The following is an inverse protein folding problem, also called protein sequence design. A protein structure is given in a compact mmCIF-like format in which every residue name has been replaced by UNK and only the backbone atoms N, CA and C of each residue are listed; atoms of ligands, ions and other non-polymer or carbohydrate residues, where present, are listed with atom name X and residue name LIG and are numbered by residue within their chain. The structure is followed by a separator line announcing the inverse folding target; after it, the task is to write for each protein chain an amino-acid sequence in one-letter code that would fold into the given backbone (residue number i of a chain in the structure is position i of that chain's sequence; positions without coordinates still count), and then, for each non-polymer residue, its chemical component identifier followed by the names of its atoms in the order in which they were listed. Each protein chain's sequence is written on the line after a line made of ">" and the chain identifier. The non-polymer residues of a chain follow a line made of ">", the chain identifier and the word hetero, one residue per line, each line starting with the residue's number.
data_IF_143698396708
#
_entry.id   IF_143698396708
#
_cell.length_a   1.000
_cell.length_b   1.000
_cell.length_c   1.000
_cell.angle_alpha   90.00
_cell.angle_beta   90.00
_cell.angle_gamma   90.00
#
_symmetry.space_group_name_H-M   'P 1'
#
loop_
_entity.id
_entity.type
_entity.pdbx_description
1 polymer ?
#
# COMPACT_ATOMS: atom_id res chain seq x y z
N UNK A 1 -25.29 -25.93 2.80
CA UNK A 1 -25.55 -24.49 1.78
C UNK A 1 -25.70 -24.38 0.56
N UNK A 2 -27.06 -23.92 0.03
CA UNK A 2 -27.75 -23.66 -1.19
C UNK A 2 -27.27 -23.26 -2.16
N UNK A 3 -26.10 -22.25 -1.58
CA UNK A 3 -25.67 -20.88 -3.09
C UNK A 3 -24.43 -21.26 -3.55
N UNK A 4 -24.40 -20.46 -4.74
CA UNK A 4 -23.44 -20.32 -5.17
C UNK A 4 -22.12 -18.77 -4.32
N UNK A 5 -20.81 -19.36 -4.40
CA UNK A 5 -20.06 -18.43 -3.70
C UNK A 5 -19.78 -17.21 -4.22
N UNK A 6 -19.36 -15.90 -4.14
CA UNK A 6 -18.98 -14.80 -4.23
C UNK A 6 -17.63 -14.87 -4.92
N UNK A 7 -17.25 -13.99 -5.75
CA UNK A 7 -16.15 -13.97 -6.74
C UNK A 7 -14.95 -13.86 -6.20
N UNK A 8 -14.99 -13.16 -5.01
CA UNK A 8 -13.71 -12.75 -4.49
C UNK A 8 -12.62 -13.63 -3.31
N UNK A 9 -13.90 -14.35 -2.60
CA UNK A 9 -13.23 -15.26 -1.31
C UNK A 9 -13.86 -16.39 -1.50
N UNK A 10 -15.02 -16.32 -2.40
CA UNK A 10 -15.64 -18.04 -2.28
C UNK A 10 -16.25 -18.34 -0.64
N UNK A 11 -16.31 -18.13 0.15
CA UNK A 11 -16.23 -18.41 1.24
C UNK A 11 -18.12 -18.08 1.72
N UNK A 12 -18.69 -17.28 1.22
CA UNK A 12 -19.85 -16.91 1.67
C UNK A 12 -20.94 -16.42 -0.03
N UNK A 13 -21.97 -16.67 0.17
CA UNK A 13 -22.75 -16.33 -0.86
C UNK A 13 -23.46 -15.36 -1.36
N UNK A 14 -23.44 -14.81 -2.71
CA UNK A 14 -23.10 -13.56 -3.41
C UNK A 14 -24.52 -12.89 -2.63
N UNK A 15 -24.60 -11.55 -2.89
CA UNK A 15 -25.49 -10.94 -2.31
C UNK A 15 -26.63 -10.67 -3.77
N UNK A 16 -27.84 -10.61 -3.06
CA UNK A 16 -28.86 -10.67 -4.41
C UNK A 16 -30.64 -9.98 -3.71
N UNK A 17 -30.72 -9.78 -4.15
CA UNK A 17 -32.57 -9.32 -3.87
C UNK A 17 -33.42 -10.53 -4.43
N UNK A 18 -33.14 -11.05 -4.93
CA UNK A 18 -33.42 -12.67 -5.41
C UNK A 18 -33.04 -14.07 -5.17
N UNK A 19 -33.57 -14.46 -4.02
CA UNK A 19 -33.32 -15.64 -3.48
C UNK A 19 -32.91 -17.18 -4.68
N UNK A 20 -33.83 -16.74 -5.62
CA UNK A 20 -33.50 -17.82 -6.63
C UNK A 20 -32.43 -18.01 -7.57
N UNK A 21 -32.02 -16.69 -7.56
CA UNK A 21 -30.75 -16.79 -8.16
C UNK A 21 -29.46 -17.18 -7.22
N UNK A 22 -29.69 -17.23 -6.08
CA UNK A 22 -28.37 -17.79 -5.63
C UNK A 22 -27.90 -19.16 -5.68
N UNK A 23 -28.92 -20.70 -6.40
CA UNK A 23 -28.80 -21.36 -6.92
C UNK A 23 -28.18 -21.16 -8.25
N UNK A 24 -28.16 -20.29 -8.97
CA UNK A 24 -27.95 -20.30 -10.35
C UNK A 24 -26.14 -20.31 -10.64
N UNK A 25 -25.81 -20.86 -11.25
CA UNK A 25 -24.57 -21.06 -11.76
C UNK A 25 -24.43 -19.53 -12.37
N UNK A 26 -22.71 -19.22 -12.48
CA UNK A 26 -22.47 -17.89 -13.24
C UNK A 26 -22.72 -17.48 -14.36
N UNK A 27 -22.86 -18.29 -15.41
CA UNK A 27 -23.42 -18.15 -16.81
C UNK A 27 -24.79 -18.41 -16.88
N UNK A 28 -25.24 -18.13 -16.00
CA UNK A 28 -26.77 -18.91 -16.10
C UNK A 28 -27.86 -17.57 -15.06
N UNK A 29 -26.89 -16.56 -14.61
CA UNK A 29 -27.53 -15.66 -13.80
C UNK A 29 -28.54 -14.54 -14.66
N UNK A 30 -29.43 -13.63 -14.68
CA UNK A 30 -30.15 -13.06 -15.69
C UNK A 30 -29.29 -11.78 -15.48
N UNK A 31 -29.00 -11.06 -17.14
CA UNK A 31 -28.29 -9.70 -17.02
C UNK A 31 -28.55 -8.82 -15.99
N UNK A 32 -29.65 -9.34 -15.52
CA UNK A 32 -30.25 -7.85 -15.00
C UNK A 32 -29.87 -7.45 -12.95
N UNK A 33 -28.92 -8.34 -13.18
CA UNK A 33 -28.89 -8.56 -11.48
C UNK A 33 -27.72 -7.51 -10.79
N UNK A 34 -28.01 -6.92 -9.99
CA UNK A 34 -27.57 -5.55 -9.24
C UNK A 34 -25.86 -5.43 -9.70
N UNK A 35 -25.48 -6.34 -9.78
CA UNK A 35 -24.18 -6.67 -10.03
C UNK A 35 -23.43 -6.40 -11.15
N UNK A 36 -23.98 -6.63 -13.12
CA UNK A 36 -23.85 -6.84 -13.89
C UNK A 36 -24.50 -5.07 -14.20
N UNK A 37 -25.19 -4.62 -13.24
CA UNK A 37 -25.83 -3.29 -13.58
C UNK A 37 -24.86 -2.38 -12.55
N UNK A 38 -24.13 -2.77 -11.66
CA UNK A 38 -23.05 -2.00 -11.29
C UNK A 38 -21.85 -1.96 -12.10
N UNK A 39 -21.57 -3.19 -12.63
CA UNK A 39 -20.22 -2.95 -13.46
C UNK A 39 -20.48 -2.32 -14.99
N UNK A 40 -22.16 -2.64 -15.16
CA UNK A 40 -21.93 -1.57 -16.76
C UNK A 40 -22.39 -0.13 -16.44
N UNK A 41 -22.59 0.29 -15.34
CA UNK A 41 -22.74 1.61 -14.77
C UNK A 41 -20.85 2.13 -14.18
N UNK A 42 -19.89 1.38 -14.16
CA UNK A 42 -18.94 1.59 -13.35
C UNK A 42 -18.73 1.98 -11.74
N UNK A 43 -19.92 1.29 -11.30
CA UNK A 43 -20.58 1.94 -10.21
C UNK A 43 -19.36 0.85 -8.92
N UNK A 44 -19.30 1.03 -7.83
CA UNK A 44 -18.49 1.07 -6.96
C UNK A 44 -17.19 0.04 -7.43
N UNK A 45 -16.40 0.35 -8.03
CA UNK A 45 -15.24 -0.24 -8.94
C UNK A 45 -15.98 -2.09 -9.00
N UNK A 46 -17.25 -2.18 -9.21
CA UNK A 46 -17.29 -3.46 -9.57
C UNK A 46 -16.85 -3.57 -10.99
N UNK A 47 -16.47 -4.82 -11.10
CA UNK A 47 -16.04 -5.19 -12.68
C UNK A 47 -17.15 -6.25 -13.38
N UNK A 48 -17.09 -6.78 -14.64
CA UNK A 48 -17.71 -7.74 -15.26
C UNK A 48 -17.52 -8.79 -14.62
N UNK A 49 -18.89 -9.34 -14.48
CA UNK A 49 -18.49 -11.43 -13.88
C UNK A 49 -18.57 -10.82 -12.34
N UNK A 50 -18.31 -9.90 -11.61
CA UNK A 50 -17.78 -9.90 -10.20
C UNK A 50 -19.11 -9.61 -9.88
N UNK A 51 -19.59 -10.88 -8.66
CA UNK A 51 -20.37 -10.97 -7.65
C UNK A 51 -19.85 -11.07 -6.27
N UNK A 52 -20.14 -10.01 -5.24
CA UNK A 52 -19.95 -9.88 -4.02
C UNK A 52 -20.78 -10.74 -3.09
N UNK A 53 -20.17 -10.95 -1.90
CA UNK A 53 -20.61 -11.52 -0.78
C UNK A 53 -21.25 -10.11 0.20
N UNK A 54 -21.70 -9.92 1.24
CA UNK A 54 -21.96 -8.67 1.95
C UNK A 54 -20.74 -8.30 2.96
N UNK A 55 -19.67 -8.79 2.98
CA UNK A 55 -18.18 -8.75 3.64
C UNK A 55 -17.38 -8.31 2.35
N UNK A 56 -17.49 -8.47 1.34
CA UNK A 56 -16.67 -8.31 -0.16
C UNK A 56 -17.05 -6.79 -0.47
N UNK A 57 -18.72 -6.73 -0.28
CA UNK A 57 -19.19 -5.31 -0.65
C UNK A 57 -19.18 -4.47 0.37
N UNK A 58 -18.91 -4.94 1.44
CA UNK A 58 -18.27 -4.05 2.76
C UNK A 58 -16.93 -3.56 2.53
N UNK A 59 -16.37 -4.35 2.25
CA UNK A 59 -14.60 -4.49 2.06
C UNK A 59 -13.98 -3.18 1.06
N UNK A 60 -15.47 -3.56 -0.23
CA UNK A 60 -15.27 -2.18 -1.56
C UNK A 60 -15.85 -0.68 -0.93
N UNK A 61 -16.80 -0.59 -0.29
CA UNK A 61 -17.17 0.49 0.13
C UNK A 61 -16.77 1.36 1.02
N UNK A 62 -16.23 0.46 2.14
CA UNK A 62 -15.67 0.84 3.14
C UNK A 62 -14.73 2.08 3.09
N UNK A 63 -13.64 2.01 2.28
CA UNK A 63 -12.58 2.68 2.10
C UNK A 63 -12.90 3.76 1.60
N UNK A 64 -13.77 4.28 0.93
CA UNK A 64 -14.80 5.81 0.26
C UNK A 64 -15.52 6.32 1.63
N UNK A 65 -16.63 5.52 1.65
CA UNK A 65 -17.12 6.25 2.90
C UNK A 65 -16.24 6.20 4.11
N UNK A 66 -15.62 5.70 4.70
CA UNK A 66 -15.14 6.30 5.18
C UNK A 66 -13.77 7.25 5.31
N UNK A 67 -12.99 7.93 4.40
CA UNK A 67 -12.67 8.56 3.92
C UNK A 67 -13.55 10.07 3.74
N UNK A 68 -14.36 9.83 3.01
CA UNK A 68 -15.99 11.27 2.94
C UNK A 68 -16.23 11.36 4.51
N UNK A 69 -16.42 10.29 5.02
CA UNK A 69 -16.79 10.90 6.68
C UNK A 69 -15.86 11.68 7.57
N UNK A 70 -14.50 10.95 6.80
CA UNK A 70 -13.08 12.04 7.86
C UNK A 70 -12.89 13.06 7.43
N UNK A 71 -13.25 13.25 6.12
CA UNK A 71 -13.40 14.52 5.11
C UNK A 71 -14.10 15.55 5.70
N UNK A 72 -15.71 15.24 6.11
CA UNK A 72 -16.23 15.69 6.42
C UNK A 72 -16.34 16.20 7.85
N UNK A 73 -15.32 15.30 8.77
CA UNK A 73 -15.87 15.31 10.69
C UNK A 73 -14.68 16.65 10.36
N UNK A 74 -13.28 16.45 9.78
CA UNK A 74 -12.09 16.97 9.80
C UNK A 74 -12.30 18.60 9.22
N UNK A 75 -13.16 18.58 8.28
CA UNK A 75 -12.93 19.81 7.14
C UNK A 75 -11.79 19.73 6.71
N UNK A 76 -11.19 18.76 6.03
CA UNK A 76 -10.20 18.47 5.13
C UNK A 76 -10.16 17.23 4.29
N UNK A 77 -9.81 17.65 3.07
CA UNK A 77 -9.73 16.60 1.88
C UNK A 77 -8.41 15.68 1.76
N UNK A 78 -9.42 14.59 2.59
CA UNK A 78 -7.88 13.37 2.76
C UNK A 78 -8.30 12.57 1.24
N UNK A 79 -7.42 11.98 1.19
CA UNK A 79 -7.58 11.29 -0.06
C UNK A 79 -6.73 10.04 0.73
N UNK A 80 -7.51 8.87 -0.24
CA UNK A 80 -6.94 7.19 -0.37
C UNK A 80 -5.19 6.83 -0.79
N UNK A 81 -4.22 6.75 0.33
CA UNK A 81 -3.15 6.17 -0.65
C UNK A 81 -3.02 4.44 -0.84
N UNK A 82 -3.41 4.07 -2.09
CA UNK A 82 -3.24 3.05 -1.97
C UNK A 82 -2.78 2.63 -3.58
N UNK A 83 -1.49 2.08 -3.66
CA UNK A 83 -1.03 1.79 -4.75
C UNK A 83 -1.24 0.30 -5.31
N UNK A 84 -1.67 0.13 -6.55
CA UNK A 84 -1.73 -0.60 -7.32
C UNK A 84 -0.74 -1.76 -7.40
N UNK A 85 -1.45 -3.09 -7.28
CA UNK A 85 -0.23 -4.15 -7.37
C UNK A 85 1.12 -4.01 -8.82
N UNK A 86 0.24 -3.34 -10.06
CA UNK A 86 0.78 -3.27 -11.01
C UNK A 86 1.83 -1.95 -11.03
N UNK A 87 1.25 -1.25 -10.07
CA UNK A 87 2.26 0.19 -9.43
C UNK A 87 3.52 -0.39 -9.15
N UNK A 88 3.40 -1.24 -8.16
CA UNK A 88 4.18 -1.79 -7.27
C UNK A 88 5.24 -2.85 -8.02
N UNK A 89 4.76 -3.61 -8.92
CA UNK A 89 5.28 -4.49 -9.57
C UNK A 89 6.15 -3.69 -10.27
N UNK A 90 5.86 -2.96 -11.44
CA UNK A 90 6.26 -1.71 -12.07
C UNK A 90 7.49 -0.90 -11.67
N UNK A 91 7.39 -0.60 -10.53
CA UNK A 91 8.06 -0.07 -9.49
C UNK A 91 9.79 -0.08 -9.65
N UNK A 92 10.40 -0.92 -9.69
CA UNK A 92 11.82 -0.93 -9.24
C UNK A 92 11.86 -0.33 -11.06
N UNK A 93 11.65 -0.95 -11.81
CA UNK A 93 11.72 -1.05 -13.13
C UNK A 93 11.88 0.47 -14.26
N UNK A 94 10.69 1.10 -13.12
CA UNK A 94 10.45 2.69 -13.50
C UNK A 94 11.46 3.40 -13.24
N UNK A 95 11.81 3.33 -11.63
CA UNK A 95 12.64 3.62 -10.41
C UNK A 95 14.02 3.56 -11.36
N UNK A 96 14.37 2.65 -11.73
CA UNK A 96 16.17 2.52 -12.69
C UNK A 96 15.95 3.03 -13.97
N UNK A 97 14.39 2.94 -14.99
CA UNK A 97 14.78 4.25 -15.92
C UNK A 97 14.82 5.66 -15.66
N UNK A 98 14.33 5.60 -14.11
CA UNK A 98 14.34 7.29 -14.03
C UNK A 98 15.75 8.08 -13.76
N UNK A 99 16.30 6.67 -13.39
CA UNK A 99 17.84 6.91 -12.37
C UNK A 99 19.20 7.22 -13.94
N UNK A 100 18.62 6.43 -14.94
CA UNK A 100 19.95 6.23 -16.02
C UNK A 100 19.97 7.50 -16.38
N UNK A 101 21.12 8.15 -16.69
CA UNK A 101 21.52 9.75 -17.48
C UNK A 101 20.94 9.43 -18.55
N UNK A 102 21.31 8.46 -19.28
CA UNK A 102 21.03 8.39 -21.14
C UNK A 102 19.57 7.93 -21.24
N UNK A 103 19.34 7.79 -20.30
CA UNK A 103 17.61 6.78 -20.14
C UNK A 103 16.66 7.29 -21.83
N UNK A 104 16.66 6.41 -22.78
CA UNK A 104 15.45 6.55 -23.81
C UNK A 104 14.29 7.29 -23.65
N UNK A 105 14.30 8.33 -24.35
CA UNK A 105 13.17 9.33 -24.26
C UNK A 105 11.56 8.65 -24.43
N UNK A 106 10.51 8.70 -23.71
CA UNK A 106 9.07 8.06 -24.03
C UNK A 106 8.83 8.07 -25.60
N UNK A 107 8.34 7.13 -26.30
CA UNK A 107 7.93 6.90 -27.75
C UNK A 107 6.47 7.90 -28.26
N UNK A 108 6.36 8.65 -28.90
CA UNK A 108 5.43 9.58 -29.07
C UNK A 108 4.48 8.45 -29.32
N UNK A 109 4.26 7.08 -29.85
CA UNK A 109 3.38 6.79 -30.01
C UNK A 109 2.37 5.95 -28.23
N UNK A 110 3.87 6.06 -27.45
CA UNK A 110 3.14 5.23 -26.23
C UNK A 110 2.84 6.65 -25.26
N UNK A 111 3.65 7.91 -25.77
CA UNK A 111 2.72 9.26 -25.14
C UNK A 111 1.68 9.38 -25.35
N UNK A 112 1.13 9.42 -26.50
CA UNK A 112 -0.04 10.05 -27.04
C UNK A 112 -1.80 8.68 -26.49
N UNK A 113 -1.49 7.34 -26.28
CA UNK A 113 -1.84 6.49 -25.55
C UNK A 113 -2.18 6.63 -23.83
N UNK A 114 -0.74 7.39 -23.26
CA UNK A 114 -0.87 7.67 -21.78
C UNK A 114 -1.56 9.07 -21.70
N UNK A 115 -1.55 10.09 -22.81
CA UNK A 115 -2.72 11.23 -22.54
C UNK A 115 -4.12 11.09 -22.50
N UNK A 116 -4.54 11.94 -21.06
CA UNK A 116 -6.00 11.28 -20.75
C UNK A 116 -6.29 10.39 -20.05
N UNK A 117 -5.08 9.37 -19.47
CA UNK A 117 -5.73 8.29 -18.83
C UNK A 117 -5.59 8.78 -17.43
N UNK A 118 -6.20 8.03 -16.76
CA UNK A 118 -6.50 8.09 -14.94
C UNK A 118 -4.52 8.19 -14.53
N UNK A 119 -4.67 8.78 -13.66
CA UNK A 119 -3.32 8.88 -12.74
C UNK A 119 -2.90 7.77 -11.72
N UNK A 120 -2.43 6.84 -11.88
CA UNK A 120 -1.82 5.85 -10.58
C UNK A 120 -1.11 6.64 -9.16
N UNK A 121 -1.34 6.24 -7.81
CA UNK A 121 -0.08 6.69 -7.13
C UNK A 121 0.83 5.37 -6.86
N UNK A 122 1.77 6.66 -7.02
CA UNK A 122 2.86 5.93 -6.70
C UNK A 122 3.52 5.51 -5.51
N UNK A 123 4.43 4.47 -5.29
CA UNK A 123 4.99 4.22 -3.86
C UNK A 123 5.88 5.50 -3.63
N UNK A 124 5.76 5.63 -2.09
CA UNK A 124 6.51 6.94 -1.69
C UNK A 124 8.07 7.25 -2.00
N UNK A 125 9.09 6.64 -2.68
CA UNK A 125 10.33 6.56 -2.93
C UNK A 125 10.08 7.06 -4.54
N UNK A 126 9.52 6.43 -5.10
CA UNK A 126 9.13 6.68 -6.15
C UNK A 126 8.48 8.26 -6.96
N UNK A 127 7.74 8.76 -6.14
CA UNK A 127 7.10 9.68 -6.15
C UNK A 127 8.05 10.87 -5.50
N UNK A 128 8.82 10.53 -4.37
CA UNK A 128 9.73 11.47 -4.21
C UNK A 128 11.30 11.59 -5.17
N UNK A 129 11.57 11.03 -5.86
CA UNK A 129 13.10 10.83 -6.95
C UNK A 129 12.02 11.92 -8.46
N UNK A 130 10.61 11.78 -8.45
CA UNK A 130 9.84 12.35 -9.79
C UNK A 130 9.73 13.96 -9.30
N UNK A 131 10.53 14.70 -10.48
CA UNK A 131 10.95 16.28 -9.95
C UNK A 131 9.90 17.24 -11.04
N UNK A 132 8.95 17.91 -10.56
CA UNK A 132 8.33 18.65 -10.94
C UNK A 132 8.39 18.84 -12.69
N UNK A 133 9.65 19.34 -12.95
CA UNK A 133 10.18 20.17 -14.29
C UNK A 133 10.32 18.54 -15.29
N UNK A 134 9.95 17.30 -14.84
CA UNK A 134 10.16 16.40 -15.52
C UNK A 134 8.84 15.61 -15.73
N UNK A 135 8.37 16.50 -17.19
CA UNK A 135 7.22 16.59 -17.54
C UNK A 135 6.91 14.88 -18.14
N UNK A 136 8.26 14.39 -19.08
CA UNK A 136 7.62 13.34 -19.90
C UNK A 136 8.06 11.90 -18.23
N UNK A 137 8.31 12.00 -17.58
CA UNK A 137 8.80 10.81 -16.37
C UNK A 137 7.27 10.91 -15.50
N UNK A 138 6.45 12.48 -15.55
CA UNK A 138 5.30 12.29 -14.45
C UNK A 138 4.60 11.54 -15.47
N UNK A 139 4.32 11.93 -17.07
CA UNK A 139 3.73 11.68 -18.00
C UNK A 139 3.20 10.16 -17.72
N UNK A 140 4.81 9.27 -17.98
CA UNK A 140 5.15 7.77 -17.90
C UNK A 140 4.92 7.62 -16.41
N UNK A 141 5.54 7.87 -15.33
CA UNK A 141 5.48 7.05 -14.01
C UNK A 141 3.95 6.76 -13.33
N UNK A 142 2.91 8.25 -13.53
CA UNK A 142 1.70 8.39 -12.89
C UNK A 142 1.01 7.53 -14.26
N UNK A 143 0.66 7.70 -15.39
CA UNK A 143 -0.11 7.35 -16.30
C UNK A 143 -0.37 5.81 -16.20
N UNK A 144 0.97 5.08 -16.90
CA UNK A 144 1.26 3.91 -17.33
C UNK A 144 0.48 2.73 -16.41
N UNK A 145 0.73 2.80 -15.67
CA UNK A 145 0.13 2.09 -14.28
C UNK A 145 -1.29 1.79 -14.71
N UNK A 146 -1.99 2.98 -14.39
CA UNK A 146 -2.86 2.88 -14.68
C UNK A 146 -4.16 2.58 -15.94
N UNK A 147 -2.67 2.40 -17.05
CA UNK A 147 -3.33 2.34 -18.23
C UNK A 147 -3.21 0.95 -18.65
N UNK A 148 -2.01 0.04 -17.63
CA UNK A 148 -1.88 -1.03 -17.90
C UNK A 148 -3.12 -1.67 -17.27
N UNK A 149 -3.79 -1.40 -15.92
CA UNK A 149 -4.71 -1.76 -15.15
C UNK A 149 -5.75 -1.84 -16.31
N UNK A 150 -6.04 -0.46 -17.17
CA UNK A 150 -7.62 -0.35 -18.06
C UNK A 150 -6.99 -1.48 -18.89
N UNK A 151 -6.49 -1.32 -19.48
CA UNK A 151 -5.65 -2.74 -20.74
C UNK A 151 -6.67 -4.31 -20.10
N UNK A 152 -5.73 -4.55 -19.02
CA UNK A 152 -5.89 -6.10 -18.36
C UNK A 152 -7.72 -6.10 -17.77
N UNK A 153 -8.07 -5.44 -17.59
CA UNK A 153 -9.57 -4.90 -16.67
C UNK A 153 -10.71 -5.03 -18.05
N UNK A 154 -10.04 -4.93 -19.41
CA UNK A 154 -10.83 -4.66 -20.59
C UNK A 154 -10.72 -5.79 -21.13
N UNK A 155 -9.97 -6.59 -21.41
CA UNK A 155 -9.24 -7.93 -21.96
C UNK A 155 -8.79 -7.58 -23.75
N UNK A 156 -8.36 -5.98 -23.44
CA UNK A 156 -7.39 -6.28 -24.60
C UNK A 156 -6.23 -6.88 -23.97
N UNK A 157 -6.06 -8.00 -24.24
CA UNK A 157 -5.01 -8.34 -24.47
C UNK A 157 -3.57 -8.22 -25.67
N UNK A 158 -4.41 -8.06 -27.31
CA UNK A 158 -3.42 -7.42 -28.31
C UNK A 158 -2.86 -6.51 -28.17
N UNK A 159 -3.19 -4.96 -27.49
CA UNK A 159 -3.05 -3.58 -27.08
C UNK A 159 -2.04 -4.03 -25.70
N UNK A 160 -2.01 -4.19 -24.71
CA UNK A 160 -1.44 -4.62 -23.74
C UNK A 160 0.28 -5.57 -24.41
N UNK A 161 -0.12 -6.64 -25.22
CA UNK A 161 1.10 -6.57 -25.67
C UNK A 161 1.96 -5.78 -26.66
N UNK A 162 1.22 -5.11 -27.40
CA UNK A 162 2.07 -4.02 -28.29
C UNK A 162 2.68 -2.83 -27.04
N UNK A 163 1.94 -2.28 -26.36
CA UNK A 163 2.46 -1.45 -25.14
C UNK A 163 3.70 -2.11 -24.21
N UNK A 164 3.74 -3.30 -24.24
CA UNK A 164 5.05 -4.02 -23.33
C UNK A 164 6.13 -4.23 -24.40
N UNK A 165 6.07 -4.07 -25.07
CA UNK A 165 6.81 -4.45 -26.47
C UNK A 165 7.47 -2.97 -26.33
N UNK A 166 6.27 -1.65 -26.56
CA UNK A 166 6.72 -0.48 -26.66
C UNK A 166 7.79 -0.01 -25.18
N UNK A 167 7.46 -0.62 -23.95
CA UNK A 167 8.05 -0.49 -22.58
C UNK A 167 9.41 -1.25 -22.77
N UNK A 168 9.72 -2.38 -23.19
CA UNK A 168 11.25 -2.89 -23.42
C UNK A 168 12.24 -2.43 -23.80
N UNK A 169 11.54 -1.39 -24.60
CA UNK A 169 12.44 -0.75 -25.74
C UNK A 169 12.72 0.81 -24.60
N UNK A 170 11.77 1.18 -23.76
CA UNK A 170 11.76 2.61 -23.15
C UNK A 170 12.85 2.13 -22.14
N UNK A 171 12.56 1.17 -21.30
CA UNK A 171 12.98 0.24 -20.25
C UNK A 171 14.44 0.02 -20.45
N UNK A 172 14.77 -0.56 -21.59
CA UNK A 172 15.73 -1.51 -21.57
C UNK A 172 15.90 -3.11 -21.44
N UNK A 173 15.00 -3.39 -20.84
CA UNK A 173 14.56 -4.77 -20.39
C UNK A 173 13.20 -4.56 -20.23
N UNK A 174 12.31 -5.84 -20.02
CA UNK A 174 11.12 -6.75 -19.70
C UNK A 174 10.97 -5.72 -18.54
N UNK A 175 9.98 -5.39 -18.41
CA UNK A 175 8.88 -4.67 -17.16
C UNK A 175 9.25 -6.19 -15.91
N UNK A 176 9.02 -5.55 -14.82
CA UNK A 176 9.48 -6.32 -13.90
C UNK A 176 7.72 -6.59 -13.44
N UNK A 177 7.41 -7.79 -13.11
CA UNK A 177 6.31 -8.39 -13.04
C UNK A 177 5.78 -8.84 -11.67
N UNK A 178 6.77 -9.09 -11.13
CA UNK A 178 6.59 -9.03 -9.40
C UNK A 178 6.90 -8.38 -8.58
N UNK A 179 6.56 -8.17 -7.17
CA UNK A 179 6.66 -7.73 -6.22
C UNK A 179 6.68 -8.48 -4.72
N UNK A 180 7.96 -8.32 -4.05
CA UNK A 180 7.73 -8.66 -2.52
C UNK A 180 6.93 -8.22 -1.68
N UNK A 181 6.05 -8.54 -0.71
CA UNK A 181 5.73 -7.58 0.27
C UNK A 181 5.85 -8.27 1.63
N UNK A 182 6.80 -7.87 2.20
CA UNK A 182 7.67 -7.97 3.71
C UNK A 182 6.72 -7.23 4.71
N UNK A 183 5.84 -8.37 5.33
CA UNK A 183 5.58 -8.04 6.89
C UNK A 183 5.94 -8.70 7.77
N UNK A 184 6.32 -7.74 8.61
CA UNK A 184 6.97 -7.89 9.97
C UNK A 184 6.42 -7.27 11.17
N UNK A 185 6.29 -8.38 12.09
CA UNK A 185 5.72 -7.37 13.65
C UNK A 185 6.63 -7.93 14.47
N UNK A 186 7.38 -6.92 15.31
CA UNK A 186 7.73 -6.39 17.07
C UNK A 186 7.24 -8.03 17.37
N UNK A 187 8.24 -8.47 17.79
CA UNK A 187 8.19 -9.70 18.98
C UNK A 187 8.33 -9.28 20.28
N UNK A 188 7.47 -9.59 21.29
CA UNK A 188 6.98 -9.30 22.52
C UNK A 188 6.77 -7.74 23.01
N UNK A 189 6.45 -7.44 21.59
CA UNK A 189 6.30 -5.79 21.55
C UNK A 189 5.20 -5.57 22.92
N UNK A 190 4.44 -6.45 23.99
CA UNK A 190 4.08 -5.98 25.07
C UNK A 190 4.74 -6.07 26.24
N UNK A 191 5.05 -6.68 26.63
CA UNK A 191 6.43 -6.90 27.22
C UNK A 191 7.43 -5.73 27.30
N UNK A 192 7.81 -5.48 26.07
CA UNK A 192 8.39 -4.19 26.15
C UNK A 192 7.85 -2.80 26.25
N UNK A 193 6.90 -2.49 25.78
CA UNK A 193 6.07 -1.82 26.21
C UNK A 193 5.23 -1.95 27.94
N UNK A 194 5.02 -3.01 28.41
CA UNK A 194 4.22 -3.21 29.84
C UNK A 194 5.66 -2.57 30.99
N UNK A 195 6.89 -3.57 30.03
CA UNK A 195 8.10 -3.67 31.42
C UNK A 195 7.69 -5.00 32.44
N UNK A 196 7.23 -6.00 32.09
CA UNK A 196 6.75 -7.06 33.02
C UNK A 196 7.70 -8.12 32.90
N UNK A 197 8.74 -8.26 31.68
CA UNK A 197 9.92 -8.67 31.86
C UNK A 197 10.86 -8.32 32.29
N UNK A 198 11.63 -8.63 32.80
CA UNK A 198 13.17 -7.70 33.35
C UNK A 198 14.06 -8.18 32.04
N UNK A 199 14.08 -8.81 31.05
CA UNK A 199 14.89 -9.00 29.79
C UNK A 199 14.39 -7.68 29.10
N UNK A 200 13.49 -7.43 29.36
CA UNK A 200 13.14 -5.54 28.58
C UNK A 200 13.21 -4.49 29.05
N UNK A 201 13.87 -4.44 30.26
CA UNK A 201 13.67 -3.52 30.80
C UNK A 201 15.38 -3.46 30.87
N UNK A 202 15.70 -1.94 30.08
CA UNK A 202 17.38 -1.26 30.36
C UNK A 202 17.76 -0.72 31.44
N UNK A 203 19.01 -1.13 31.87
CA UNK A 203 19.02 0.05 33.01
C UNK A 203 19.06 1.39 32.45
N UNK A 204 19.11 2.42 33.76
CA UNK A 204 19.21 4.00 33.28
C UNK A 204 20.68 4.50 32.93
N UNK A 205 21.62 3.63 32.88
CA UNK A 205 22.78 3.90 32.27
C UNK A 205 22.68 3.75 30.69
N UNK A 206 22.10 3.06 30.24
CA UNK A 206 22.14 2.82 28.97
C UNK A 206 21.33 3.47 28.30
N UNK A 207 20.85 4.66 28.61
CA UNK A 207 19.78 5.36 28.38
C UNK A 207 20.90 7.06 28.17
N UNK A 208 21.95 6.89 28.90
CA UNK A 208 22.93 7.96 28.78
C UNK A 208 23.94 8.22 27.95
N UNK A 209 24.67 8.99 27.19
CA UNK A 209 25.72 9.47 26.95
C UNK A 209 26.69 8.75 27.26
N UNK A 210 27.55 8.28 26.39
CA UNK A 210 28.80 7.73 26.79
C UNK A 210 29.51 8.71 27.71
N UNK A 211 30.05 9.84 27.08
CA UNK A 211 30.64 11.19 27.75
C UNK A 211 30.10 11.49 28.89
N UNK A 212 28.80 11.43 29.30
CA UNK A 212 28.13 12.06 30.45
C UNK A 212 28.75 10.59 31.28
N UNK A 213 28.27 9.80 31.11
CA UNK A 213 28.52 8.45 32.22
C UNK A 213 30.13 8.25 32.49
N UNK A 214 30.82 8.51 31.41
CA UNK A 214 32.23 8.50 31.68
C UNK A 214 32.56 9.61 33.56
N UNK A 215 31.87 11.12 32.93
CA UNK A 215 31.96 12.13 34.34
C UNK A 215 31.59 11.76 34.84
N UNK A 216 30.30 10.94 34.92
CA UNK A 216 28.98 10.40 35.98
C UNK A 216 29.91 9.36 37.20
N UNK A 217 30.97 8.40 35.82
CA UNK A 217 31.73 7.31 36.75
C UNK A 217 33.01 8.03 37.74
N UNK A 218 33.55 9.40 37.51
CA UNK A 218 34.56 9.60 38.26
C UNK A 218 33.99 10.39 39.14
N UNK A 219 32.98 10.65 39.78
CA UNK A 219 32.33 10.97 41.05
C UNK A 219 32.18 9.91 41.65
N UNK A 220 32.65 9.59 42.84
CA UNK A 220 32.84 8.82 43.55
C UNK A 220 31.24 8.73 44.63
N UNK A 221 30.24 8.30 43.93
CA UNK A 221 28.91 8.25 44.70
C UNK A 221 28.12 6.86 44.69
N UNK A 222 28.40 6.20 45.15
CA UNK A 222 27.85 4.89 45.70
C UNK A 222 26.10 5.02 45.35
N UNK A 223 25.36 5.82 46.05
CA UNK A 223 24.34 6.25 45.77
C UNK A 223 23.94 6.58 43.87
N UNK A 224 24.73 6.81 42.86
CA UNK A 224 24.90 7.01 41.68
C UNK A 224 24.90 5.67 40.66
N UNK A 225 25.97 4.86 41.29
CA UNK A 225 26.06 3.82 41.01
C UNK A 225 24.85 3.25 40.99
N UNK A 226 24.48 2.83 42.08
CA UNK A 226 22.80 2.06 42.50
C UNK A 226 22.21 2.29 41.58
N UNK A 227 21.75 3.81 41.17
CA UNK A 227 20.66 4.22 40.45
C UNK A 227 20.97 4.13 38.84
N UNK A 228 22.66 4.36 38.60
CA UNK A 228 22.24 4.01 37.26
C UNK A 228 22.65 2.68 36.82
N UNK A 229 22.32 1.56 37.71
CA UNK A 229 22.05 0.10 37.52
C UNK A 229 20.79 -0.37 37.77
N UNK A 230 19.70 0.66 38.46
CA UNK A 230 18.45 0.44 38.48
C UNK A 230 17.62 0.62 37.05
N UNK A 231 16.62 -0.22 37.23
CA UNK A 231 15.80 -0.53 35.89
C UNK A 231 14.92 0.43 35.45
N UNK A 232 15.42 1.34 34.36
CA UNK A 232 14.02 2.20 34.21
C UNK A 232 12.82 1.86 34.37
N UNK A 233 11.80 2.67 34.76
CA UNK A 233 10.35 2.43 34.77
C UNK A 233 9.60 2.48 33.49
N UNK A 234 8.59 2.15 33.40
CA UNK A 234 7.43 2.15 32.20
C UNK A 234 7.00 3.57 32.81
N UNK A 235 6.60 4.11 31.50
CA UNK A 235 6.03 5.36 31.77
C UNK A 235 5.46 5.86 30.33
N UNK A 236 4.90 6.86 30.26
CA UNK A 236 4.05 7.29 28.92
C UNK A 236 5.44 7.65 27.57
N UNK A 237 6.84 8.62 28.39
CA UNK A 237 7.80 9.16 27.90
C UNK A 237 8.81 7.64 26.71
N UNK A 238 8.55 6.65 27.65
CA UNK A 238 8.96 5.22 26.64
C UNK A 238 8.15 4.86 25.79
N UNK A 239 6.81 5.00 26.16
CA UNK A 239 6.12 4.75 25.00
C UNK A 239 6.30 5.53 24.13
N UNK A 240 6.46 6.49 23.79
CA UNK A 240 6.66 7.57 23.16
C UNK A 240 7.71 7.43 22.58
N UNK A 241 8.77 6.92 23.21
CA UNK A 241 10.40 6.56 22.45
C UNK A 241 10.44 5.54 21.75
N UNK A 242 9.60 4.44 22.10
CA UNK A 242 9.56 3.39 21.67
C UNK A 242 8.68 3.52 19.99
N UNK A 243 7.43 4.32 20.05
CA UNK A 243 7.07 4.22 18.82
C UNK A 243 7.79 5.23 17.96
N UNK A 244 8.34 6.35 18.56
CA UNK A 244 8.98 7.10 17.58
C UNK A 244 10.40 6.61 16.85
N UNK A 245 11.29 5.56 18.11
CA UNK A 245 11.73 4.58 17.04
C UNK A 245 11.60 3.46 15.86
N UNK A 246 10.21 3.21 16.18
CA UNK A 246 9.53 2.57 15.26
C UNK A 246 9.37 3.12 13.92
N UNK A 247 8.61 4.18 14.26
CA UNK A 247 7.93 4.94 13.09
C UNK A 247 9.40 5.44 12.49
N UNK A 248 10.46 6.16 13.02
CA UNK A 248 11.84 6.51 12.26
C UNK A 248 12.05 5.08 11.28
N UNK A 249 12.67 3.87 11.75
CA UNK A 249 12.57 2.80 11.13
C UNK A 249 11.92 1.91 10.19
N UNK A 250 10.98 2.19 10.60
CA UNK A 250 9.38 2.29 9.27
C UNK A 250 10.22 3.54 8.23
N UNK A 251 10.54 4.40 8.51
CA UNK A 251 10.89 5.24 7.12
C UNK A 251 11.65 5.47 6.52
N UNK A 252 12.96 4.45 6.88
CA UNK A 252 14.10 4.40 6.56
C UNK A 252 13.85 3.19 5.88
N UNK A 253 13.16 2.06 5.83
CA UNK A 253 13.22 0.72 5.30
C UNK A 253 12.27 1.47 3.73
#
# INVERSE_FOLDING_TARGET
>A
QTGYRDSLGGEVEWLTTDRAQLALPPGQRPPETLWNTAAAAQRFGIRAGEHLGALGMLKRLWPKTFTDQISDLLDRDFRRFVVSTHTLALATSLEQWLQRPDRPAVPIELRAKLEGQATAILPRKLAQLLRPENAEARLLLRRLPAYLDFLRDSGNDEELGRTHVLLEKVLGAKPETYYALLLMDGDQMGAWLTGSDDAYRLPYRAAWHPQILANLQQRDSGDLHRYLGEKRAVSPARHMAISGALNSFALTI
#
